data_IF_851568637015
#
_entry.id   IF_851568637015
#
_cell.length_a   1.000
_cell.length_b   1.000
_cell.length_c   1.000
_cell.angle_alpha   90.00
_cell.angle_beta   90.00
_cell.angle_gamma   90.00
#
_symmetry.space_group_name_H-M   'P 1'
#
loop_
_entity.id
_entity.type
_entity.pdbx_description
1 polymer ?
#
# COMPACT_ATOMS: atom_id res chain seq x y z
N UNK A 1 -40.16 7.99 2.07
CA UNK A 1 -40.01 8.58 1.03
C UNK A 1 -38.60 8.45 0.54
N UNK A 2 -39.07 7.63 -0.68
CA UNK A 2 -37.65 7.21 -1.18
C UNK A 2 -36.79 8.07 -2.23
N UNK A 3 -35.63 8.26 -2.53
CA UNK A 3 -35.26 8.83 -3.45
C UNK A 3 -34.83 8.20 -4.40
N UNK A 4 -35.12 8.15 -5.74
CA UNK A 4 -34.81 7.62 -6.76
C UNK A 4 -33.54 8.25 -7.61
N UNK A 5 -32.22 7.51 -8.17
CA UNK A 5 -31.96 7.47 -9.69
C UNK A 5 -30.43 8.17 -8.95
N UNK A 6 -29.55 7.35 -9.38
CA UNK A 6 -27.89 7.95 -9.77
C UNK A 6 -27.50 6.66 -10.11
N UNK A 7 -27.97 6.18 -11.34
CA UNK A 7 -26.50 5.43 -11.85
C UNK A 7 -25.12 6.19 -12.71
N UNK A 8 -24.39 5.45 -11.33
CA UNK A 8 -23.48 6.01 -11.42
C UNK A 8 -23.03 5.00 -12.06
N UNK A 9 -21.77 5.29 -12.79
CA UNK A 9 -20.74 4.53 -13.91
C UNK A 9 -19.64 4.09 -12.31
N UNK A 10 -19.93 2.90 -11.89
CA UNK A 10 -18.85 2.57 -11.07
C UNK A 10 -17.64 2.09 -11.78
N UNK A 11 -16.44 3.37 -11.60
CA UNK A 11 -15.40 3.17 -11.90
C UNK A 11 -14.70 2.30 -11.14
N UNK A 12 -14.44 0.61 -10.89
CA UNK A 12 -13.94 -0.11 -10.52
C UNK A 12 -12.63 0.29 -9.94
N UNK A 13 -13.02 1.03 -9.23
CA UNK A 13 -11.59 1.10 -7.80
C UNK A 13 -11.68 -0.07 -6.73
N UNK A 14 -10.86 -0.87 -7.24
CA UNK A 14 -10.47 -1.97 -6.52
C UNK A 14 -10.43 -1.30 -5.31
N UNK A 15 -10.72 -1.99 -4.02
CA UNK A 15 -10.39 -1.66 -3.24
C UNK A 15 -9.14 -2.11 -2.13
N UNK A 16 -8.33 -1.27 -1.66
CA UNK A 16 -7.08 -2.30 -1.46
C UNK A 16 -7.36 -1.54 0.19
N UNK A 17 -6.88 -2.43 0.99
CA UNK A 17 -6.71 -2.39 2.53
C UNK A 17 -5.37 -2.71 3.00
N UNK A 18 -4.88 -1.88 3.39
CA UNK A 18 -3.18 -1.96 3.95
C UNK A 18 -3.24 -1.79 5.45
N UNK A 19 -2.55 -2.40 6.49
CA UNK A 19 -2.19 -2.68 7.65
C UNK A 19 -0.70 -2.13 8.05
N UNK A 20 -0.60 -1.71 8.89
CA UNK A 20 1.04 -1.07 9.20
C UNK A 20 1.06 -1.90 10.63
N UNK A 21 1.95 -2.49 10.71
CA UNK A 21 2.43 -3.17 11.98
C UNK A 21 3.72 -2.86 12.64
N UNK A 22 4.04 -2.23 13.76
CA UNK A 22 5.47 -1.83 13.69
C UNK A 22 6.13 -3.12 14.59
N UNK A 23 7.45 -2.93 13.99
CA UNK A 23 8.31 -3.94 14.67
C UNK A 23 9.50 -3.94 15.20
N UNK A 24 10.06 -2.70 15.45
CA UNK A 24 10.71 -2.08 15.78
C UNK A 24 11.00 -0.70 15.75
N UNK A 25 11.49 0.65 16.40
CA UNK A 25 11.68 1.87 16.04
C UNK A 25 11.50 2.15 14.80
N UNK A 26 12.97 1.46 14.14
CA UNK A 26 12.94 1.99 12.41
C UNK A 26 12.87 0.42 11.56
N UNK A 27 11.71 -0.42 11.66
CA UNK A 27 11.34 -1.08 10.89
C UNK A 27 9.76 -1.57 11.38
N UNK A 28 9.13 -1.40 10.35
CA UNK A 28 7.81 -1.76 10.52
C UNK A 28 7.22 -2.79 9.31
N UNK A 29 6.56 -3.61 9.34
CA UNK A 29 5.77 -4.46 8.21
C UNK A 29 4.51 -3.77 7.72
N UNK A 30 4.25 -3.54 6.61
CA UNK A 30 3.27 -3.47 5.58
C UNK A 30 2.62 -4.83 5.07
N UNK A 31 1.11 -5.07 5.13
CA UNK A 31 0.28 -5.86 4.78
C UNK A 31 -0.57 -5.29 3.92
N UNK A 32 -0.92 -5.36 2.77
CA UNK A 32 -1.81 -4.50 1.94
C UNK A 32 -2.86 -5.93 1.11
N UNK A 33 -3.88 -6.14 1.32
CA UNK A 33 -5.13 -6.45 0.94
C UNK A 33 -5.76 -6.13 -0.39
N UNK A 34 -5.61 -6.50 -1.72
CA UNK A 34 -6.12 -5.78 -2.54
C UNK A 34 -7.39 -6.43 -3.30
N UNK A 35 -8.40 -6.26 -3.83
CA UNK A 35 -9.29 -6.72 -4.43
C UNK A 35 -9.00 -7.40 -5.79
N UNK A 36 -9.73 -8.53 -6.39
CA UNK A 36 -9.50 -9.27 -7.25
C UNK A 36 -8.97 -7.93 -8.49
N UNK A 37 -9.87 -6.73 -8.52
CA UNK A 37 -9.90 -5.85 -9.99
C UNK A 37 -8.33 -5.30 -9.73
N UNK A 38 -7.26 -5.39 -8.60
CA UNK A 38 -5.95 -4.87 -8.73
C UNK A 38 -4.76 -5.69 -9.10
N UNK A 39 -5.37 -6.81 -9.21
CA UNK A 39 -3.95 -7.82 -9.65
C UNK A 39 -2.76 -7.80 -8.47
N UNK A 40 -2.04 -8.74 -8.33
CA UNK A 40 -0.76 -8.48 -8.19
C UNK A 40 0.08 -7.19 -8.05
N UNK A 41 0.16 -6.57 -9.31
CA UNK A 41 0.70 -5.47 -9.38
C UNK A 41 -0.08 -4.75 -9.02
N UNK A 42 -1.31 -4.18 -8.70
CA UNK A 42 -2.07 -3.32 -7.85
C UNK A 42 -1.45 -3.14 -6.34
N UNK A 43 -1.52 -4.68 -6.05
CA UNK A 43 -1.26 -5.09 -4.44
C UNK A 43 -0.12 -4.44 -3.90
N UNK A 44 1.00 -5.06 -4.94
CA UNK A 44 2.48 -4.60 -4.64
C UNK A 44 2.84 -3.05 -4.87
N UNK A 45 2.24 -2.13 -5.82
CA UNK A 45 2.18 -0.64 -5.63
C UNK A 45 1.43 -0.08 -4.61
N UNK A 46 0.18 -0.39 -4.09
CA UNK A 46 -0.58 0.12 -3.06
C UNK A 46 0.71 -0.14 -1.86
N UNK A 47 1.27 -1.10 -1.52
CA UNK A 47 1.73 -1.84 -0.26
C UNK A 47 2.97 -0.63 -0.36
N UNK A 48 3.59 -0.78 -1.61
CA UNK A 48 5.25 0.20 -1.60
C UNK A 48 4.68 2.32 -1.44
N UNK A 49 3.58 2.02 -1.98
CA UNK A 49 3.15 3.85 -1.81
C UNK A 49 3.00 3.84 -0.21
N UNK A 50 2.24 2.73 0.62
CA UNK A 50 1.73 2.95 1.39
C UNK A 50 2.93 2.74 2.55
N UNK A 51 4.25 2.22 2.36
CA UNK A 51 5.39 2.18 2.51
C UNK A 51 5.80 3.03 2.69
N UNK A 52 5.84 4.40 1.70
CA UNK A 52 6.82 5.79 1.78
C UNK A 52 6.20 6.28 2.63
N UNK A 53 4.57 6.38 2.10
CA UNK A 53 3.80 7.53 3.65
C UNK A 53 3.97 7.07 4.92
N UNK A 54 4.24 5.58 4.80
CA UNK A 54 4.58 5.90 6.66
C UNK A 54 6.12 6.69 7.42
N UNK A 55 6.85 6.05 6.17
CA UNK A 55 8.39 6.40 6.45
C UNK A 55 8.13 8.19 6.72
N UNK A 56 7.07 8.90 6.00
CA UNK A 56 7.35 10.62 5.69
C UNK A 56 6.72 10.30 6.91
N UNK A 57 5.57 9.94 7.46
CA UNK A 57 4.93 10.14 8.84
C UNK A 57 5.46 10.11 10.16
N UNK A 58 6.80 8.99 9.96
CA UNK A 58 7.60 8.65 11.38
C UNK A 58 8.86 9.89 10.91
N UNK A 59 8.72 10.35 10.26
CA UNK A 59 9.61 11.76 10.04
C UNK A 59 11.12 11.00 9.19
N UNK A 60 11.07 9.99 8.64
CA UNK A 60 12.10 9.90 7.38
C UNK A 60 11.88 9.79 6.41
N UNK A 61 12.80 9.96 5.48
CA UNK A 61 12.88 10.29 4.11
C UNK A 61 13.34 9.18 3.26
N UNK A 62 14.27 8.26 3.65
CA UNK A 62 15.03 6.94 3.41
C UNK A 62 14.56 6.18 3.86
N UNK A 63 14.35 4.92 2.89
CA UNK A 63 14.16 3.35 3.70
C UNK A 63 14.72 2.10 2.37
N UNK A 64 14.69 1.11 3.06
CA UNK A 64 14.66 -0.18 2.57
C UNK A 64 13.91 -1.51 2.57
N UNK A 65 13.40 -2.18 1.70
CA UNK A 65 12.82 -2.90 1.44
C UNK A 65 13.35 -4.38 2.08
N UNK A 66 13.60 -4.68 3.34
CA UNK A 66 13.85 -5.98 4.42
C UNK A 66 13.68 -7.42 3.47
N UNK A 67 12.16 -7.47 3.28
CA UNK A 67 11.44 -8.56 2.66
C UNK A 67 10.27 -8.09 1.60
N UNK A 68 10.11 -8.92 1.04
CA UNK A 68 8.73 -8.86 -0.15
C UNK A 68 7.97 -10.51 0.06
N UNK A 69 7.15 -10.64 0.70
CA UNK A 69 6.30 -11.78 0.54
C UNK A 69 4.56 -11.58 -0.48
N UNK A 70 4.25 -12.13 -1.68
CA UNK A 70 3.31 -11.89 -2.36
C UNK A 70 2.39 -13.19 -2.20
N UNK A 71 1.62 -13.21 -1.99
CA UNK A 71 0.24 -14.21 -1.53
C UNK A 71 -1.06 -13.36 -2.42
N UNK A 72 -1.42 -15.43 -3.53
CA UNK A 72 -2.84 -15.22 -4.16
C UNK A 72 -3.50 -16.30 -3.09
N UNK A 73 -4.57 -15.89 -3.17
CA UNK A 73 -5.54 -16.91 -2.94
C UNK A 73 -6.94 -16.86 -3.27
N UNK A 74 -7.89 -17.67 -3.38
CA UNK A 74 -9.26 -17.64 -3.70
C UNK A 74 -10.24 -18.04 -1.98
N UNK A 75 -10.56 -16.30 -2.41
CA UNK A 75 -11.40 -15.72 -0.91
C UNK A 75 -12.73 -15.92 -1.84
N UNK A 76 -13.97 -16.68 -0.80
CA UNK A 76 -15.11 -16.28 -1.28
C UNK A 76 -15.83 -17.63 -0.56
N UNK A 77 -17.34 -18.09 -1.41
CA UNK A 77 -18.03 -19.30 -0.73
C UNK A 77 -18.67 -19.93 -1.74
N UNK A 78 -19.72 -20.74 -1.30
CA UNK A 78 -20.54 -21.69 -2.45
C UNK A 78 -21.49 -20.69 -3.15
N UNK A 79 -21.96 -20.26 -2.25
CA UNK A 79 -22.73 -18.74 -2.44
C UNK A 79 -22.76 -17.73 -3.37
N UNK A 80 -21.61 -16.80 -2.91
CA UNK A 80 -21.00 -16.27 -3.44
C UNK A 80 -20.06 -16.10 -4.61
N UNK A 81 -19.64 -17.16 -4.98
CA UNK A 81 -18.52 -17.70 -5.78
C UNK A 81 -17.27 -17.34 -4.90
N UNK A 82 -15.96 -18.07 -5.72
CA UNK A 82 -14.46 -17.92 -5.22
C UNK A 82 -14.18 -16.72 -6.33
N UNK A 83 -13.43 -15.79 -5.73
CA UNK A 83 -12.71 -14.90 -6.47
C UNK A 83 -11.07 -14.71 -5.81
N UNK A 84 -10.20 -14.47 -6.96
CA UNK A 84 -8.71 -14.72 -6.21
C UNK A 84 -8.06 -12.90 -5.98
N UNK A 85 -7.59 -13.11 -4.64
CA UNK A 85 -7.42 -11.99 -4.51
C UNK A 85 -5.55 -12.33 -4.09
N UNK A 86 -4.94 -10.91 -4.14
CA UNK A 86 -3.84 -10.76 -3.95
C UNK A 86 -3.46 -9.93 -3.05
N UNK A 87 -2.50 -10.11 -2.08
CA UNK A 87 -2.47 -9.70 -0.86
C UNK A 87 -0.43 -9.81 -0.62
N UNK A 88 -0.16 -8.75 -0.53
CA UNK A 88 1.32 -7.94 -0.50
C UNK A 88 1.96 -7.80 1.03
N UNK A 89 2.59 -8.23 1.62
CA UNK A 89 3.46 -8.36 2.80
C UNK A 89 4.72 -7.76 2.52
N UNK A 90 5.38 -6.50 3.04
CA UNK A 90 6.64 -6.12 2.83
C UNK A 90 7.30 -5.86 4.26
N UNK A 91 8.30 -6.14 4.72
CA UNK A 91 9.17 -5.84 5.53
C UNK A 91 10.27 -4.10 5.71
N UNK A 92 9.79 -3.04 5.78
CA UNK A 92 10.40 -1.88 5.47
C UNK A 92 11.40 -1.18 6.96
N UNK A 93 12.54 -1.01 6.64
CA UNK A 93 13.39 -0.21 7.61
C UNK A 93 13.69 0.94 6.92
N UNK A 94 13.57 2.04 7.90
CA UNK A 94 13.69 3.13 7.97
C UNK A 94 15.13 3.50 7.60
N UNK A 95 15.90 4.71 6.70
CA UNK A 95 17.94 4.51 6.69
C UNK A 95 17.65 5.87 7.47
N UNK A 96 18.03 6.34 8.44
CA UNK A 96 18.75 7.56 8.86
C UNK A 96 19.30 8.47 8.05
N UNK A 97 18.71 9.76 7.69
CA UNK A 97 19.97 10.35 6.65
C UNK A 97 21.39 10.67 7.21
N UNK A 98 21.80 10.64 6.29
CA UNK A 98 23.86 10.31 6.02
C UNK A 98 24.09 9.37 6.94
N UNK A 99 23.52 8.50 7.20
CA UNK A 99 24.14 6.80 7.08
C UNK A 99 24.99 6.53 5.66
N UNK A 100 25.59 5.49 5.72
CA UNK A 100 26.01 4.75 4.73
C UNK A 100 25.38 4.41 3.65
N UNK A 101 24.23 3.68 4.26
CA UNK A 101 22.80 2.98 3.84
C UNK A 101 22.29 3.99 3.12
N UNK A 102 22.52 5.06 3.38
CA UNK A 102 21.12 6.43 2.70
C UNK A 102 21.87 6.23 1.34
N UNK A 103 22.81 6.39 0.90
CA UNK A 103 23.30 6.15 -0.58
C UNK A 103 22.28 5.47 -1.33
N UNK A 104 22.01 3.96 -0.89
CA UNK A 104 21.94 3.32 -1.81
C UNK A 104 20.19 3.15 -1.37
N UNK A 105 19.51 3.60 -0.90
CA UNK A 105 17.96 3.74 -0.25
C UNK A 105 17.42 4.87 -1.07
N UNK A 106 16.42 4.39 -1.32
CA UNK A 106 14.89 4.67 -1.62
C UNK A 106 14.52 5.76 -1.34
N UNK A 107 14.06 7.45 -1.41
CA UNK A 107 13.64 8.38 -1.02
C UNK A 107 12.04 7.49 -1.40
N UNK A 108 11.42 8.10 -0.23
CA UNK A 108 9.58 8.01 0.18
C UNK A 108 9.21 8.96 -0.41
N UNK A 109 9.73 10.16 -1.03
CA UNK A 109 9.24 11.34 -1.36
C UNK A 109 8.66 11.42 -3.06
N UNK A 110 10.12 10.68 -3.80
CA UNK A 110 10.50 10.49 -5.20
C UNK A 110 9.39 9.18 -5.23
N UNK A 111 9.29 8.11 -4.46
CA UNK A 111 8.33 7.51 -4.44
C UNK A 111 6.78 7.73 -4.76
N UNK A 112 6.56 8.75 -4.07
CA UNK A 112 5.34 9.49 -4.32
C UNK A 112 5.10 9.96 -5.33
N UNK A 113 6.29 10.94 -5.87
CA UNK A 113 6.11 11.59 -6.72
C UNK A 113 5.81 13.12 -6.35
N UNK A 114 5.59 14.44 -7.08
CA UNK A 114 5.10 15.40 -7.07
C UNK A 114 3.70 15.64 -6.13
N UNK A 115 3.16 14.88 -6.09
CA UNK A 115 1.83 14.81 -4.96
C UNK A 115 1.94 14.56 -3.98
N UNK A 116 3.15 14.12 -3.41
CA UNK A 116 3.31 13.61 -2.12
C UNK A 116 2.78 13.89 -0.58
N UNK A 117 3.01 15.13 -0.59
CA UNK A 117 2.11 15.61 0.25
C UNK A 117 0.58 15.63 0.48
N UNK A 118 -0.11 15.48 -0.74
CA UNK A 118 -1.31 15.11 -0.55
C UNK A 118 -1.38 14.33 -0.56
N UNK A 119 -1.04 13.25 -0.84
CA UNK A 119 -0.90 11.25 -0.53
C UNK A 119 -0.49 11.10 0.43
N UNK A 120 0.08 11.45 1.52
CA UNK A 120 0.72 12.00 3.31
C UNK A 120 -0.54 11.93 3.76
N UNK A 121 -0.77 13.02 3.46
CA UNK A 121 -2.30 13.71 3.92
C UNK A 121 -3.65 12.35 4.03
N UNK A 122 -3.95 12.26 3.19
CA UNK A 122 -4.99 11.14 2.68
C UNK A 122 -4.53 10.00 3.68
N UNK A 123 -3.32 9.88 3.45
CA UNK A 123 -3.15 8.11 4.03
C UNK A 123 -2.62 7.16 3.16
N UNK A 124 -2.34 6.14 3.51
CA UNK A 124 -2.19 5.05 2.78
C UNK A 124 -2.83 5.01 1.64
N UNK A 125 -2.77 4.40 0.34
CA UNK A 125 -3.59 4.10 -1.09
C UNK A 125 -4.46 3.26 -0.73
N UNK A 126 -5.69 3.51 -1.10
CA UNK A 126 -6.29 2.41 -0.56
C UNK A 126 -7.77 2.22 -2.00
N UNK A 127 -7.12 2.65 -2.97
CA UNK A 127 -7.07 2.11 -4.62
C UNK A 127 -6.13 1.94 -5.30
N UNK A 128 -6.32 0.99 -6.59
CA UNK A 128 -5.22 0.27 -6.91
C UNK A 128 -4.48 1.32 -8.32
N UNK A 129 -4.84 2.81 -8.33
CA UNK A 129 -4.78 3.61 -9.19
C UNK A 129 -2.81 4.18 -8.77
#
# INVERSE_FOLDING_TARGET
MWPAAAAGLLLLAGCAQTQIQPMSKDTFKVATNAAPACGAAGARNVAFKSAAVEVIRKGGDKFVIQGDHSDSGLQGNIFAGFQQNYSQGMVVKMVPEGSPEARNALSARETLGAGWQEIVAKGAPTTCS
#
